data_IF_614413213042
#
_entry.id   IF_614413213042
#
_cell.length_a   1.000
_cell.length_b   1.000
_cell.length_c   1.000
_cell.angle_alpha   90.00
_cell.angle_beta   90.00
_cell.angle_gamma   90.00
#
_symmetry.space_group_name_H-M   'P 1'
#
loop_
_entity.id
_entity.type
_entity.pdbx_description
1 polymer ?
#
# COMPACT_ATOMS: atom_id res chain seq x y z
N UNK A 1 21.06 -37.93 -44.43
CA UNK A 1 21.10 -37.71 -45.88
C UNK A 1 20.10 -36.28 -46.01
N UNK A 2 21.03 -35.39 -46.71
CA UNK A 2 20.52 -34.57 -47.50
C UNK A 2 19.93 -33.28 -47.55
N UNK A 3 19.75 -32.05 -47.76
CA UNK A 3 20.81 -31.01 -48.42
C UNK A 3 20.28 -29.84 -48.91
N UNK A 4 20.55 -28.84 -47.97
CA UNK A 4 21.89 -27.97 -48.59
C UNK A 4 21.15 -27.62 -50.04
N UNK A 5 21.17 -25.49 -49.76
CA UNK A 5 21.50 -25.08 -50.87
C UNK A 5 20.94 -23.45 -50.91
N UNK A 6 21.84 -22.15 -50.28
CA UNK A 6 22.16 -21.35 -50.96
C UNK A 6 21.74 -21.01 -51.99
N UNK A 7 22.05 -19.39 -52.06
CA UNK A 7 22.32 -18.77 -52.98
C UNK A 7 21.72 -16.98 -53.19
N UNK A 8 21.43 -16.07 -53.26
CA UNK A 8 23.31 -15.31 -53.55
C UNK A 8 22.82 -13.72 -53.75
N UNK A 9 23.57 -13.11 -53.78
CA UNK A 9 24.13 -11.64 -53.95
C UNK A 9 23.50 -11.14 -55.13
N UNK A 10 23.56 -9.68 -55.79
CA UNK A 10 23.79 -8.82 -56.26
C UNK A 10 23.24 -7.25 -56.20
N UNK A 11 24.09 -6.42 -55.61
CA UNK A 11 24.66 -5.22 -55.95
C UNK A 11 24.35 -4.90 -57.65
N UNK A 12 24.32 -3.35 -57.48
CA UNK A 12 24.42 -2.48 -58.49
C UNK A 12 25.16 -1.20 -57.78
N UNK A 13 26.02 -0.46 -58.47
CA UNK A 13 26.16 1.09 -58.13
C UNK A 13 25.96 1.37 -59.90
N UNK A 14 25.51 2.64 -59.63
CA UNK A 14 25.99 3.56 -60.36
C UNK A 14 24.89 5.01 -60.44
N UNK A 15 24.97 6.16 -60.74
CA UNK A 15 26.70 6.78 -61.39
C UNK A 15 25.93 8.29 -61.35
N UNK A 16 27.16 8.96 -60.46
CA UNK A 16 27.01 10.13 -60.73
C UNK A 16 26.62 11.16 -62.74
N UNK A 17 26.19 12.22 -62.08
CA UNK A 17 26.13 13.66 -63.32
C UNK A 17 25.79 14.77 -63.07
N UNK A 18 27.21 14.92 -63.12
CA UNK A 18 27.11 16.34 -62.92
C UNK A 18 26.41 17.18 -64.31
N UNK A 19 25.85 18.59 -64.00
CA UNK A 19 25.42 19.68 -64.94
C UNK A 19 25.99 20.62 -64.60
N UNK A 20 26.95 22.00 -64.50
CA UNK A 20 27.02 23.11 -64.77
C UNK A 20 26.00 23.87 -66.02
N UNK A 21 24.95 24.68 -65.72
CA UNK A 21 25.19 26.20 -66.37
C UNK A 21 24.65 27.18 -65.55
N UNK A 22 25.62 28.04 -65.61
CA UNK A 22 26.03 29.31 -65.01
C UNK A 22 24.31 30.22 -65.63
N UNK A 23 24.15 31.20 -65.09
CA UNK A 23 24.22 32.81 -65.40
C UNK A 23 22.83 33.13 -64.49
N UNK A 24 23.50 34.58 -63.95
CA UNK A 24 22.96 35.52 -63.85
C UNK A 24 21.63 35.85 -63.06
N UNK A 25 21.57 36.48 -61.69
CA UNK A 25 21.17 37.34 -60.87
C UNK A 25 19.83 37.67 -61.12
N UNK A 26 19.16 38.74 -60.01
CA UNK A 26 19.54 39.42 -58.80
C UNK A 26 19.05 38.93 -57.54
N UNK A 27 19.92 40.19 -57.03
CA UNK A 27 18.84 39.41 -54.99
C UNK A 27 18.18 39.26 -54.60
N UNK A 28 18.07 38.33 -53.76
CA UNK A 28 17.16 38.02 -52.57
C UNK A 28 17.91 37.86 -51.63
N UNK A 29 17.16 38.23 -50.48
CA UNK A 29 17.15 38.38 -48.92
C UNK A 29 17.64 37.38 -48.56
N UNK A 30 19.26 37.41 -47.61
CA UNK A 30 19.13 36.45 -46.67
C UNK A 30 18.22 36.15 -45.89
N UNK A 31 17.34 35.02 -46.05
CA UNK A 31 16.71 34.12 -44.84
C UNK A 31 17.71 33.87 -43.79
N UNK A 32 17.67 34.77 -43.01
CA UNK A 32 18.48 34.13 -41.23
C UNK A 32 17.58 33.00 -40.70
N UNK A 33 17.46 31.85 -40.87
CA UNK A 33 16.97 30.63 -40.13
C UNK A 33 18.01 30.77 -38.89
N UNK A 34 17.04 31.39 -37.90
CA UNK A 34 17.37 31.63 -36.44
C UNK A 34 17.14 29.92 -36.46
N UNK A 35 17.83 29.08 -35.81
CA UNK A 35 17.58 27.85 -34.43
C UNK A 35 16.63 28.10 -33.96
N UNK A 36 15.61 26.93 -34.19
CA UNK A 36 14.74 27.49 -33.19
C UNK A 36 15.07 26.48 -31.87
N UNK A 37 15.38 27.15 -30.50
CA UNK A 37 16.08 26.11 -29.42
C UNK A 37 14.62 25.71 -29.39
N UNK A 38 14.07 24.83 -29.47
CA UNK A 38 13.22 23.94 -28.94
C UNK A 38 13.76 24.05 -27.19
N UNK A 39 13.48 24.34 -26.14
CA UNK A 39 13.85 23.80 -24.86
C UNK A 39 14.12 22.16 -24.83
N UNK A 40 14.96 21.91 -24.79
CA UNK A 40 15.23 20.14 -24.57
C UNK A 40 14.47 20.67 -22.88
N UNK A 41 13.49 19.66 -22.69
CA UNK A 41 13.21 18.94 -21.35
C UNK A 41 14.31 18.01 -20.91
N UNK A 42 14.44 18.75 -19.66
CA UNK A 42 15.42 17.94 -19.11
C UNK A 42 15.00 17.10 -18.41
N UNK A 43 15.38 15.35 -18.60
CA UNK A 43 14.85 14.41 -18.35
C UNK A 43 15.28 14.67 -16.58
N UNK A 44 14.10 14.03 -15.41
CA UNK A 44 14.12 13.98 -14.17
C UNK A 44 15.22 13.04 -13.99
N UNK A 45 16.47 12.91 -13.43
CA UNK A 45 17.30 11.98 -12.98
C UNK A 45 16.97 11.57 -11.94
N UNK A 46 16.20 11.48 -11.14
CA UNK A 46 15.55 11.00 -9.65
C UNK A 46 16.14 11.99 -8.87
N UNK A 47 16.05 11.77 -7.29
CA UNK A 47 16.52 12.92 -6.24
C UNK A 47 16.03 11.52 -4.93
N UNK A 48 17.26 12.02 -3.82
CA UNK A 48 17.61 11.23 -2.73
C UNK A 48 15.99 11.10 -2.12
N UNK A 49 15.14 10.30 -1.63
CA UNK A 49 14.08 10.15 -0.76
C UNK A 49 14.74 9.03 0.36
N UNK A 50 14.30 9.78 1.53
CA UNK A 50 13.96 8.95 2.81
C UNK A 50 12.51 8.28 3.26
N UNK A 51 12.75 6.88 2.88
CA UNK A 51 11.18 6.38 3.30
C UNK A 51 11.05 5.39 4.05
N UNK A 52 10.10 5.58 5.01
CA UNK A 52 9.71 4.20 6.22
C UNK A 52 8.68 3.23 5.57
N UNK A 53 9.14 2.36 6.15
CA UNK A 53 8.08 1.10 5.26
C UNK A 53 7.09 0.65 6.85
N UNK A 54 6.19 0.33 7.23
CA UNK A 54 5.88 -0.24 8.25
C UNK A 54 5.82 -1.90 7.71
N UNK A 55 6.20 -2.94 8.65
CA UNK A 55 6.36 -3.95 8.26
C UNK A 55 4.43 -5.08 8.21
N UNK A 56 4.39 -5.95 7.54
CA UNK A 56 3.06 -6.27 7.31
C UNK A 56 2.49 -5.94 6.41
N UNK A 57 0.74 -6.21 6.35
CA UNK A 57 0.50 -5.66 5.12
C UNK A 57 0.78 -4.07 4.74
N UNK A 58 0.55 -3.20 5.49
CA UNK A 58 1.07 -1.71 5.09
C UNK A 58 1.96 -1.50 3.87
N UNK A 59 3.20 -2.42 4.39
CA UNK A 59 4.16 -2.01 3.62
C UNK A 59 4.52 -3.02 2.44
N UNK A 60 3.82 -4.19 2.70
CA UNK A 60 3.90 -5.18 1.30
C UNK A 60 4.17 -5.06 -0.11
N UNK A 61 3.06 -3.77 -0.05
CA UNK A 61 2.96 -3.34 -1.43
C UNK A 61 3.81 -2.66 -1.74
N UNK A 62 5.29 -2.31 -1.46
CA UNK A 62 6.43 -1.40 -1.05
C UNK A 62 7.65 -2.59 -2.07
N UNK A 63 7.01 -3.72 -1.78
CA UNK A 63 8.22 -4.48 -1.81
C UNK A 63 9.24 -4.73 -3.58
N UNK A 64 8.52 -4.30 -4.66
CA UNK A 64 9.24 -4.74 -5.47
C UNK A 64 9.70 -3.47 -6.09
N UNK A 65 8.82 -1.88 -4.93
CA UNK A 65 10.08 -0.19 -5.48
C UNK A 65 11.11 -0.70 -4.40
N UNK A 66 11.06 -1.38 -3.34
CA UNK A 66 11.99 -1.25 -2.72
C UNK A 66 13.58 -2.07 -2.72
N UNK A 67 13.12 -3.32 -3.90
CA UNK A 67 14.14 -4.22 -4.57
C UNK A 67 14.19 -3.70 -5.77
N UNK A 68 13.88 -2.94 -6.16
CA UNK A 68 14.45 -1.62 -7.49
C UNK A 68 15.57 -0.95 -7.27
N UNK A 69 14.84 -0.30 -5.72
CA UNK A 69 16.28 0.58 -5.29
C UNK A 69 17.22 0.30 -4.94
N UNK A 70 17.38 -1.35 -4.24
CA UNK A 70 18.31 -2.22 -3.88
C UNK A 70 19.54 -2.22 -5.36
N UNK A 71 18.61 -2.29 -6.26
CA UNK A 71 19.51 -2.74 -7.27
C UNK A 71 19.51 -1.58 -8.15
N UNK A 72 19.13 -0.75 -8.39
CA UNK A 72 19.26 0.95 -9.06
C UNK A 72 18.27 0.90 -9.84
N UNK A 73 17.75 -0.09 -9.82
CA UNK A 73 16.46 0.05 -11.10
C UNK A 73 15.56 0.93 -11.03
N UNK A 74 15.33 2.25 -9.85
CA UNK A 74 14.42 2.87 -9.72
C UNK A 74 14.82 4.49 -10.37
N UNK A 75 13.64 5.24 -10.50
CA UNK A 75 13.99 6.70 -10.59
C UNK A 75 14.55 7.85 -9.53
N UNK A 76 13.84 7.75 -8.68
CA UNK A 76 14.68 7.94 -6.96
C UNK A 76 15.59 6.94 -6.59
N UNK A 77 16.23 8.00 -5.66
CA UNK A 77 17.20 6.68 -4.90
C UNK A 77 16.41 6.86 -3.60
N UNK A 78 16.17 5.38 -3.11
CA UNK A 78 15.89 5.55 -2.17
C UNK A 78 16.34 4.48 -0.47
N UNK A 79 16.60 5.72 0.42
CA UNK A 79 17.11 4.72 1.35
C UNK A 79 16.01 4.59 2.55
N UNK A 80 15.55 3.75 3.20
CA UNK A 80 14.71 2.81 3.47
C UNK A 80 15.06 2.40 5.00
N UNK A 81 14.01 2.48 5.42
CA UNK A 81 13.56 1.83 6.99
C UNK A 81 12.43 0.48 6.32
N UNK A 82 12.56 -0.16 6.91
CA UNK A 82 11.30 -1.05 7.30
C UNK A 82 11.11 -1.33 9.29
N UNK A 83 10.35 -0.13 9.70
CA UNK A 83 9.39 0.19 10.80
C UNK A 83 8.50 -1.53 11.09
N UNK A 84 8.85 -1.53 12.83
CA UNK A 84 7.91 -2.44 13.29
C UNK A 84 6.46 -2.09 13.53
N UNK A 85 6.74 -0.61 14.04
CA UNK A 85 5.31 0.00 14.30
C UNK A 85 5.49 1.27 14.13
N UNK A 86 4.04 1.64 14.45
CA UNK A 86 3.44 3.04 13.79
C UNK A 86 4.39 4.09 14.62
N UNK A 87 4.72 3.95 15.81
CA UNK A 87 5.45 5.00 16.57
C UNK A 87 6.46 5.14 16.30
N UNK A 88 7.42 4.64 15.92
CA UNK A 88 8.67 4.54 15.33
C UNK A 88 8.43 5.53 13.73
N UNK A 89 7.68 5.25 12.86
CA UNK A 89 7.51 5.72 11.72
C UNK A 89 7.17 7.40 12.06
N UNK A 90 5.77 7.62 13.16
CA UNK A 90 5.79 8.69 13.48
C UNK A 90 6.54 9.58 14.46
N UNK A 91 7.27 8.90 14.63
CA UNK A 91 8.72 9.88 15.61
C UNK A 91 10.05 10.12 14.51
N UNK A 92 10.08 9.91 13.65
CA UNK A 92 10.83 10.13 12.38
C UNK A 92 10.20 10.58 11.70
N UNK A 93 8.77 11.31 10.91
CA UNK A 93 8.45 11.76 10.65
C UNK A 93 7.96 13.20 10.99
N UNK A 94 7.86 13.64 12.60
CA UNK A 94 7.81 14.16 12.72
C UNK A 94 9.00 15.02 14.06
N UNK A 95 10.44 14.35 13.61
CA UNK A 95 11.25 14.81 13.81
C UNK A 95 12.06 16.15 13.79
N UNK A 96 12.66 17.09 13.89
CA UNK A 96 12.75 18.36 13.60
C UNK A 96 13.65 18.60 12.39
N UNK A 97 14.47 17.57 12.14
CA UNK A 97 15.43 17.77 11.18
C UNK A 97 14.68 16.07 10.11
N UNK A 98 13.61 15.74 10.19
CA UNK A 98 12.91 14.89 9.47
C UNK A 98 13.53 13.68 8.89
N UNK A 99 13.36 11.95 9.81
CA UNK A 99 14.01 11.19 9.58
C UNK A 99 13.58 10.65 8.37
N UNK A 100 12.05 10.67 7.96
CA UNK A 100 11.63 10.46 6.69
C UNK A 100 10.81 11.58 5.69
N UNK A 101 10.85 11.11 4.31
CA UNK A 101 10.33 12.19 3.93
C UNK A 101 8.77 11.97 3.47
N UNK A 102 8.82 10.05 3.22
CA UNK A 102 7.57 9.26 2.55
C UNK A 102 7.22 8.22 4.27
N UNK A 103 6.60 7.92 4.12
CA UNK A 103 5.64 6.84 4.94
C UNK A 103 4.66 5.92 5.03
N UNK A 104 4.49 4.90 5.05
CA UNK A 104 3.57 4.18 4.96
C UNK A 104 3.25 3.64 6.56
N UNK A 105 1.91 4.51 6.84
CA UNK A 105 1.67 4.14 8.37
C UNK A 105 -0.14 3.46 8.17
N UNK A 106 -0.82 3.01 9.25
CA UNK A 106 -2.06 2.96 9.34
C UNK A 106 -2.92 3.98 9.01
N UNK A 107 -3.86 3.92 8.36
CA UNK A 107 -4.84 5.24 7.97
C UNK A 107 -5.50 5.70 9.26
N UNK A 108 -5.87 5.57 10.39
CA UNK A 108 -6.17 6.23 11.35
C UNK A 108 -4.90 7.28 11.92
N UNK A 109 -3.52 6.66 11.71
CA UNK A 109 -2.64 7.46 12.42
C UNK A 109 -2.61 8.18 10.99
N UNK A 110 -2.59 8.17 9.89
CA UNK A 110 -2.62 9.27 8.54
C UNK A 110 -3.14 10.46 9.07
N UNK A 111 -4.38 10.49 9.77
CA UNK A 111 -5.35 11.30 10.18
C UNK A 111 -5.22 11.95 11.57
N UNK A 112 -4.50 11.53 12.34
CA UNK A 112 -3.90 11.69 13.47
C UNK A 112 -2.75 12.81 13.19
N UNK A 113 -1.81 12.16 12.92
CA UNK A 113 -0.71 13.06 12.06
C UNK A 113 -1.44 14.39 11.23
N UNK A 114 -2.15 14.39 10.76
CA UNK A 114 -2.34 15.88 9.98
C UNK A 114 -2.91 16.41 11.13
N UNK A 115 -3.79 16.12 11.62
CA UNK A 115 -4.31 16.62 12.81
C UNK A 115 -3.42 17.11 14.04
N UNK A 116 -2.30 16.85 14.33
CA UNK A 116 -1.54 17.21 15.16
C UNK A 116 -0.54 17.61 14.41
N UNK A 117 0.24 17.73 13.61
CA UNK A 117 0.95 18.70 12.74
C UNK A 117 0.45 19.17 12.05
N UNK A 118 -0.83 20.22 12.19
CA UNK A 118 -1.50 20.73 11.15
C UNK A 118 -1.51 21.18 9.98
N UNK A 119 -1.52 20.13 9.64
CA UNK A 119 -1.25 19.89 7.87
C UNK A 119 0.17 19.62 7.54
N UNK A 120 0.92 20.01 8.05
CA UNK A 120 2.87 18.70 7.80
C UNK A 120 2.89 17.73 7.44
N UNK A 121 1.79 16.98 7.68
CA UNK A 121 1.40 15.44 6.63
C UNK A 121 0.25 15.30 6.04
N UNK A 122 0.70 14.79 4.96
CA UNK A 122 -0.67 14.21 3.95
C UNK A 122 -0.13 12.94 3.38
N UNK A 123 -1.85 12.92 3.01
CA UNK A 123 -1.72 11.43 2.39
C UNK A 123 -1.71 11.58 0.76
N UNK A 124 -0.55 10.30 0.50
CA UNK A 124 -0.14 10.49 -0.98
C UNK A 124 -1.16 9.61 -1.93
N UNK A 125 -1.20 8.17 -1.14
CA UNK A 125 -1.87 7.11 -1.66
C UNK A 125 -2.38 6.11 -0.73
N UNK A 126 -3.79 5.07 -1.16
CA UNK A 126 -4.45 4.49 0.26
C UNK A 126 -3.38 3.24 -0.46
N UNK A 127 -3.42 2.33 0.77
CA UNK A 127 -2.01 0.93 0.30
C UNK A 127 -2.98 -0.06 0.14
N UNK A 128 -3.62 -0.26 1.60
CA UNK A 128 -4.48 -1.48 1.92
C UNK A 128 -5.67 -1.55 2.28
N UNK A 129 -6.68 -2.04 1.83
CA UNK A 129 -7.75 -2.23 2.54
C UNK A 129 -8.12 -3.37 3.85
N UNK A 130 -8.91 -3.68 4.22
CA UNK A 130 -9.33 -4.66 5.40
C UNK A 130 -8.26 -6.15 5.35
N UNK A 131 -8.14 -6.37 6.42
CA UNK A 131 -6.71 -7.11 6.47
C UNK A 131 -6.94 -8.17 7.53
N UNK A 132 -8.48 -7.90 8.50
CA UNK A 132 -8.84 -8.47 9.53
C UNK A 132 -9.63 -9.93 9.16
N UNK A 133 -9.15 -10.70 10.07
CA UNK A 133 -10.46 -11.78 9.65
C UNK A 133 -10.59 -12.65 10.99
N UNK A 134 -12.37 -12.79 11.19
CA UNK A 134 -12.61 -13.96 12.25
C UNK A 134 -12.34 -15.43 12.26
N UNK A 135 -11.35 -15.72 13.05
CA UNK A 135 -11.17 -17.34 13.05
C UNK A 135 -11.66 -18.36 13.74
N UNK A 136 -12.08 -19.12 13.38
CA UNK A 136 -12.79 -20.21 14.46
C UNK A 136 -11.94 -21.66 14.50
N UNK A 137 -11.83 -21.77 15.27
CA UNK A 137 -10.83 -23.10 15.34
C UNK A 137 -11.18 -24.48 16.49
N UNK A 138 -10.67 -25.49 16.99
CA UNK A 138 -11.30 -26.59 17.40
C UNK A 138 -12.24 -27.83 16.36
N UNK A 139 -11.76 -27.08 15.02
CA UNK A 139 -12.64 -27.80 13.83
C UNK A 139 -14.01 -27.16 13.62
N UNK A 140 -14.61 -26.09 14.86
CA UNK A 140 -16.16 -25.54 14.36
C UNK A 140 -16.04 -24.97 13.17
N UNK A 141 -17.69 -24.86 12.81
CA UNK A 141 -18.55 -24.43 11.46
C UNK A 141 -19.35 -23.64 12.26
N UNK A 142 -19.73 -23.00 13.39
CA UNK A 142 -20.78 -22.37 14.07
C UNK A 142 -20.78 -21.17 13.18
N UNK A 143 -19.68 -20.04 13.10
CA UNK A 143 -19.72 -19.25 12.97
C UNK A 143 -19.42 -19.22 11.32
N UNK A 144 -20.94 -18.15 10.43
CA UNK A 144 -21.46 -17.99 9.91
C UNK A 144 -21.42 -16.39 9.47
N UNK A 145 -22.02 -15.57 10.00
CA UNK A 145 -21.58 -14.47 10.03
C UNK A 145 -21.59 -13.75 11.47
N UNK A 146 -21.25 -12.29 11.37
CA UNK A 146 -21.41 -11.76 12.69
C UNK A 146 -21.51 -11.74 13.83
N UNK A 147 -23.44 -12.05 13.57
CA UNK A 147 -24.24 -12.68 14.47
C UNK A 147 -24.56 -13.90 15.52
N UNK A 148 -23.24 -14.81 14.94
CA UNK A 148 -23.12 -16.14 15.35
C UNK A 148 -21.96 -15.62 16.53
N UNK A 149 -21.25 -14.33 16.77
CA UNK A 149 -20.38 -13.85 17.75
C UNK A 149 -21.19 -14.08 18.91
N UNK A 150 -22.75 -13.53 18.88
CA UNK A 150 -23.38 -13.99 20.37
C UNK A 150 -22.99 -14.65 20.98
N UNK A 151 -22.74 -14.18 22.27
CA UNK A 151 -22.28 -14.78 23.90
C UNK A 151 -20.37 -15.76 23.52
N UNK A 152 -19.95 -15.48 22.90
CA UNK A 152 -18.41 -15.98 22.61
C UNK A 152 -17.79 -14.91 23.06
N UNK A 153 -16.54 -15.70 23.41
CA UNK A 153 -15.51 -14.72 23.71
C UNK A 153 -14.12 -14.94 22.89
N UNK A 154 -14.25 -13.28 21.89
CA UNK A 154 -13.54 -12.90 21.03
C UNK A 154 -11.80 -12.97 21.52
N UNK A 155 -10.85 -13.12 20.69
CA UNK A 155 -10.03 -13.42 21.61
C UNK A 155 -9.18 -12.32 19.86
N UNK A 156 -8.95 -10.98 20.44
CA UNK A 156 -8.56 -10.10 19.24
C UNK A 156 -7.00 -8.96 19.59
N UNK A 157 -6.80 -8.64 18.35
CA UNK A 157 -5.58 -8.08 18.51
C UNK A 157 -5.52 -6.47 18.50
N UNK A 158 -4.91 -5.60 19.02
CA UNK A 158 -5.09 -3.89 18.65
C UNK A 158 -5.85 -3.28 19.31
N UNK A 159 -5.80 -3.66 20.56
CA UNK A 159 -6.62 -2.34 21.71
C UNK A 159 -6.04 -1.19 21.46
N UNK A 160 -7.43 -0.32 21.43
CA UNK A 160 -6.97 1.40 21.28
C UNK A 160 -6.75 1.47 20.04
N UNK A 161 -7.08 0.63 18.65
CA UNK A 161 -6.53 1.13 17.50
C UNK A 161 -7.72 0.41 16.69
N UNK A 162 -7.37 0.77 14.88
CA UNK A 162 -8.47 0.46 14.08
C UNK A 162 -8.61 -1.06 14.19
N UNK A 163 -8.09 -2.33 14.37
CA UNK A 163 -8.79 -3.82 14.54
C UNK A 163 -9.88 -3.49 15.98
N UNK A 164 -9.49 -2.96 16.65
CA UNK A 164 -10.90 -2.84 17.79
C UNK A 164 -11.51 -2.35 16.96
N UNK A 165 -11.29 -0.95 16.59
CA UNK A 165 -12.29 0.04 16.47
C UNK A 165 -13.29 -0.50 15.02
N UNK A 166 -12.91 -1.56 14.49
CA UNK A 166 -13.40 -2.36 13.36
C UNK A 166 -14.78 -3.17 13.51
N UNK A 167 -14.02 -4.11 14.81
CA UNK A 167 -15.00 -5.14 15.41
C UNK A 167 -16.32 -4.51 16.18
N UNK A 168 -15.62 -3.59 16.87
CA UNK A 168 -16.66 -3.09 17.81
C UNK A 168 -17.79 -2.44 16.76
N UNK A 169 -17.53 -1.63 15.84
CA UNK A 169 -18.27 -1.36 14.81
C UNK A 169 -19.46 -2.56 14.01
N UNK A 170 -18.36 -3.38 13.56
CA UNK A 170 -19.28 -4.29 12.70
C UNK A 170 -20.46 -5.26 14.01
N UNK A 171 -19.81 -5.29 15.12
CA UNK A 171 -21.14 -6.16 16.09
C UNK A 171 -22.17 -5.25 16.21
N UNK A 172 -21.75 -4.06 16.50
CA UNK A 172 -22.81 -2.72 16.77
C UNK A 172 -24.14 -2.99 15.28
N UNK A 173 -23.13 -2.94 14.14
CA UNK A 173 -24.16 -2.84 12.64
C UNK A 173 -24.69 -4.04 12.41
N UNK A 174 -24.39 -4.96 13.11
CA UNK A 174 -25.00 -6.38 13.39
C UNK A 174 -26.07 -6.81 14.36
N UNK A 175 -26.38 -5.31 15.37
CA UNK A 175 -27.18 -5.89 16.01
C UNK A 175 -26.68 -7.20 17.54
N UNK A 176 -25.38 -6.46 17.72
CA UNK A 176 -24.55 -7.15 18.93
C UNK A 176 -24.48 -5.88 19.78
N UNK A 177 -23.86 -5.65 20.87
CA UNK A 177 -23.43 -5.13 21.98
C UNK A 177 -22.40 -5.52 22.59
N UNK A 178 -21.21 -4.88 21.99
CA UNK A 178 -19.86 -5.04 21.72
C UNK A 178 -19.47 -5.43 23.53
N UNK A 179 -20.49 -4.73 24.64
CA UNK A 179 -19.68 -5.22 25.91
C UNK A 179 -20.94 -5.73 26.77
N UNK A 180 -21.67 -6.02 26.00
CA UNK A 180 -22.94 -6.93 26.59
C UNK A 180 -22.88 -8.44 25.80
N UNK A 181 -23.19 -8.29 24.50
CA UNK A 181 -23.37 -9.67 24.11
C UNK A 181 -22.02 -10.59 23.41
N UNK A 182 -20.81 -10.19 23.77
CA UNK A 182 -19.86 -10.91 23.43
C UNK A 182 -18.47 -10.63 24.81
N UNK A 183 -17.46 -11.13 24.55
CA UNK A 183 -16.34 -11.20 25.62
C UNK A 183 -15.05 -10.70 24.67
N UNK A 184 -14.41 -9.55 24.52
CA UNK A 184 -13.30 -9.54 24.19
C UNK A 184 -12.11 -9.16 24.46
N UNK A 185 -10.93 -10.38 24.47
CA UNK A 185 -9.85 -10.52 25.26
C UNK A 185 -8.37 -10.23 24.39
N UNK A 186 -8.02 -8.57 24.40
CA UNK A 186 -6.57 -8.48 24.10
C UNK A 186 -5.72 -8.96 24.15
N UNK A 187 -5.04 -9.58 23.09
CA UNK A 187 -3.45 -10.40 23.14
C UNK A 187 -2.39 -9.97 22.40
N UNK A 188 -1.49 -10.11 21.99
CA UNK A 188 -0.33 -10.08 20.75
C UNK A 188 -1.30 -11.36 19.98
N UNK A 189 -0.57 -11.33 18.56
CA UNK A 189 -1.23 -12.22 17.46
C UNK A 189 -0.17 -13.20 17.62
N UNK A 190 0.37 -13.37 18.09
CA UNK A 190 1.76 -14.63 18.57
C UNK A 190 0.93 -15.53 19.43
N UNK A 191 0.74 -14.94 20.58
CA UNK A 191 -0.11 -15.48 21.62
C UNK A 191 -1.27 -15.98 21.48
N UNK A 192 -2.41 -15.22 20.50
CA UNK A 192 -4.07 -15.68 19.95
C UNK A 192 -3.53 -17.13 19.02
N UNK A 193 -2.54 -16.69 18.15
CA UNK A 193 -1.93 -17.63 17.17
C UNK A 193 -2.15 -19.39 17.89
N UNK A 194 -1.19 -19.27 19.25
CA UNK A 194 -0.68 -20.86 19.58
C UNK A 194 -1.81 -20.99 20.57
N UNK A 195 -2.79 -20.39 21.09
CA UNK A 195 -3.75 -20.56 22.46
C UNK A 195 -4.80 -21.50 20.76
N UNK A 196 -4.80 -20.58 19.58
CA UNK A 196 -6.07 -20.82 19.12
C UNK A 196 -5.79 -22.58 18.36
N UNK A 197 -4.82 -22.41 17.34
CA UNK A 197 -3.93 -23.61 16.99
C UNK A 197 -3.45 -24.88 18.25
N UNK A 198 -3.40 -24.21 19.54
CA UNK A 198 -4.20 -25.70 20.52
C UNK A 198 -5.08 -26.27 21.02
N UNK A 199 -6.09 -25.29 20.68
CA UNK A 199 -7.74 -25.46 20.97
C UNK A 199 -8.04 -25.25 22.72
N UNK A 200 -7.23 -24.08 23.27
CA UNK A 200 -7.24 -23.53 24.22
C UNK A 200 -8.52 -22.33 24.07
N UNK A 201 -8.63 -21.57 22.52
CA UNK A 201 -9.46 -20.78 22.52
C UNK A 201 -10.25 -21.38 21.03
N UNK A 202 -11.64 -20.77 20.52
CA UNK A 202 -11.89 -21.44 19.92
C UNK A 202 -12.52 -20.21 18.99
N UNK A 203 -12.56 -18.93 18.60
CA UNK A 203 -12.63 -17.39 18.35
C UNK A 203 -11.73 -16.83 18.45
N UNK A 204 -10.93 -16.42 17.31
CA UNK A 204 -9.83 -14.87 17.61
C UNK A 204 -10.16 -13.94 16.25
N UNK A 205 -9.75 -12.94 16.74
CA UNK A 205 -9.59 -12.32 15.27
C UNK A 205 -8.39 -11.72 14.63
N UNK A 206 -7.66 -11.93 13.76
CA UNK A 206 -5.96 -12.06 13.45
C UNK A 206 -6.15 -10.92 12.28
N UNK A 207 -5.02 -10.31 12.05
CA UNK A 207 -4.84 -9.81 10.70
C UNK A 207 -4.30 -10.75 9.86
N UNK A 208 -4.32 -10.13 8.05
CA UNK A 208 -3.01 -11.28 8.12
C UNK A 208 -1.98 -10.61 7.91
N UNK A 209 -0.38 -11.44 8.25
CA UNK A 209 -0.60 -12.48 7.78
C UNK A 209 -0.58 -13.32 9.11
N UNK A 210 -0.92 -13.14 10.04
CA UNK A 210 -0.68 -14.04 11.24
C UNK A 210 -2.15 -14.77 10.97
N UNK A 211 -3.04 -14.40 10.58
CA UNK A 211 -4.19 -15.71 10.30
C UNK A 211 -4.02 -16.39 9.16
N UNK A 212 -3.13 -15.94 8.48
CA UNK A 212 -2.71 -16.70 7.35
C UNK A 212 -2.29 -18.45 7.84
N UNK A 213 -0.85 -17.40 9.00
CA UNK A 213 0.04 -18.35 9.50
C UNK A 213 -0.70 -19.38 10.25
N UNK A 214 -1.47 -18.65 11.17
CA UNK A 214 -2.38 -19.72 11.63
C UNK A 214 -3.23 -20.75 11.45
N UNK A 215 -4.03 -20.62 10.22
CA UNK A 215 -4.58 -21.51 9.71
C UNK A 215 -4.10 -22.70 9.15
N UNK A 216 -2.42 -22.17 8.17
CA UNK A 216 -1.60 -23.15 7.59
C UNK A 216 -1.18 -23.90 8.59
N UNK A 217 -0.85 -23.65 10.22
CA UNK A 217 -0.11 -24.57 10.84
C UNK A 217 -0.95 -25.37 11.90
N UNK A 218 -2.16 -25.22 11.81
CA UNK A 218 -3.32 -25.86 12.60
C UNK A 218 -3.70 -26.92 12.05
N UNK A 219 -2.90 -27.25 10.99
CA UNK A 219 -3.31 -28.93 10.08
C UNK A 219 -5.05 -28.97 9.71
N UNK A 220 -5.90 -27.81 9.47
CA UNK A 220 -7.13 -27.94 9.26
C UNK A 220 -8.01 -27.49 10.65
N UNK A 221 -7.61 -27.91 11.40
CA UNK A 221 -8.34 -27.12 13.14
C UNK A 221 -8.84 -26.09 12.88
N UNK A 222 -8.07 -25.00 12.30
CA UNK A 222 -8.78 -23.50 12.58
C UNK A 222 -8.93 -23.09 11.03
N UNK A 223 -10.10 -22.67 10.49
CA UNK A 223 -10.30 -22.17 9.88
C UNK A 223 -10.81 -20.51 9.22
N UNK A 224 -10.49 -19.99 8.15
CA UNK A 224 -11.42 -18.63 8.05
C UNK A 224 -12.93 -18.38 8.11
N UNK A 225 -13.51 -17.75 9.32
CA UNK A 225 -14.75 -17.82 9.31
C UNK A 225 -15.49 -16.31 9.09
N UNK A 226 -14.95 -15.74 8.90
CA UNK A 226 -15.13 -14.06 8.29
C UNK A 226 -14.31 -13.14 8.04
N UNK A 227 -13.95 -12.97 6.80
CA UNK A 227 -13.47 -11.85 6.11
C UNK A 227 -14.23 -10.84 6.99
N UNK A 228 -13.80 -9.74 7.59
CA UNK A 228 -14.01 -8.37 8.01
C UNK A 228 -13.98 -7.21 7.07
N UNK A 229 -13.40 -7.51 5.96
CA UNK A 229 -13.68 -6.45 4.53
C UNK A 229 -14.77 -6.74 3.89
N UNK A 230 -15.22 -8.41 3.75
CA UNK A 230 -16.65 -8.38 3.21
C UNK A 230 -16.98 -7.86 4.34
N UNK A 231 -17.52 -8.22 5.57
CA UNK A 231 -18.56 -7.72 6.50
C UNK A 231 -18.73 -6.30 6.31
N UNK A 232 -17.74 -5.59 6.26
CA UNK A 232 -17.74 -4.31 6.30
C UNK A 232 -18.63 -3.95 4.75
N UNK A 233 -18.33 -4.19 3.56
CA UNK A 233 -18.75 -4.24 2.70
C UNK A 233 -20.27 -4.16 2.47
N UNK A 234 -20.86 -5.51 3.03
CA UNK A 234 -21.93 -5.68 3.13
C UNK A 234 -23.01 -4.50 4.23
N UNK A 235 -22.76 -3.82 4.83
CA UNK A 235 -23.47 -2.91 5.52
C UNK A 235 -23.61 -1.63 4.48
N UNK A 236 -23.34 -1.58 3.54
CA UNK A 236 -23.54 -1.00 2.19
C UNK A 236 -24.19 0.48 2.71
N UNK A 237 -22.79 1.31 3.85
CA UNK A 237 -23.04 1.99 3.66
C UNK A 237 -22.26 3.26 3.57
N UNK A 238 -22.04 3.13 1.89
CA UNK A 238 -21.09 3.71 1.46
C UNK A 238 -19.72 4.52 1.54
N UNK A 239 -19.34 3.70 2.83
CA UNK A 239 -17.82 3.54 3.26
C UNK A 239 -16.90 2.29 2.52
N UNK A 240 -15.56 2.37 2.70
CA UNK A 240 -14.66 1.63 2.51
C UNK A 240 -13.58 1.33 3.87
N UNK A 241 -13.39 -0.04 3.97
CA UNK A 241 -12.51 -0.61 5.06
C UNK A 241 -10.97 -0.09 4.49
N UNK A 242 -10.95 1.14 4.35
CA UNK A 242 -9.57 1.43 4.27
C UNK A 242 -8.23 1.05 5.59
N UNK A 243 -7.03 0.47 5.75
CA UNK A 243 -6.50 0.29 6.65
C UNK A 243 -4.92 1.14 6.13
N UNK A 244 -4.58 1.27 5.15
CA UNK A 244 -3.27 2.04 4.99
C UNK A 244 -2.88 3.42 4.21
N UNK A 245 -2.18 4.04 4.53
CA UNK A 245 -1.76 5.16 4.22
C UNK A 245 -0.76 5.87 3.95
N UNK A 246 -0.55 5.91 2.33
CA UNK A 246 1.09 6.13 2.41
C UNK A 246 1.03 7.60 2.27
N UNK A 247 1.80 8.73 3.09
CA UNK A 247 1.95 9.97 3.91
C UNK A 247 3.45 10.39 3.16
N UNK A 248 3.85 11.93 3.47
CA UNK A 248 5.05 12.93 3.30
C UNK A 248 4.68 14.12 4.06
N UNK A 249 5.33 14.72 4.03
CA UNK A 249 5.49 15.65 4.54
C UNK A 249 5.36 16.81 3.65
N UNK A 250 4.80 18.01 4.05
CA UNK A 250 4.18 18.92 2.87
C UNK A 250 5.13 19.79 2.39
N UNK A 251 6.85 19.92 3.42
CA UNK A 251 7.60 20.69 3.04
C UNK A 251 8.10 19.64 1.72
N UNK A 252 8.36 18.65 2.12
CA UNK A 252 9.06 18.00 0.86
C UNK A 252 7.96 18.19 -0.30
N UNK A 253 6.82 17.82 -0.07
CA UNK A 253 5.50 17.67 -1.53
C UNK A 253 5.70 19.11 -2.13
N UNK A 254 5.88 20.14 -1.80
CA UNK A 254 6.20 21.89 -1.90
C UNK A 254 7.71 21.52 -2.73
N UNK A 255 8.76 21.18 -2.26
CA UNK A 255 10.83 21.12 -2.84
C UNK A 255 10.54 20.50 -3.81
N UNK A 256 10.31 18.87 -3.55
CA UNK A 256 10.11 18.28 -4.66
C UNK A 256 9.75 17.35 -5.02
N UNK A 257 8.40 18.12 -6.30
CA UNK A 257 7.09 17.49 -6.55
C UNK A 257 7.12 16.68 -7.75
N UNK A 258 8.76 16.77 -8.81
CA UNK A 258 9.38 14.96 -9.38
C UNK A 258 9.45 14.37 -8.61
N UNK A 259 9.72 14.49 -7.25
CA UNK A 259 9.98 13.09 -7.02
C UNK A 259 9.41 12.61 -6.01
N UNK A 260 7.99 12.86 -5.92
CA UNK A 260 6.46 12.94 -5.40
C UNK A 260 5.93 12.21 -6.89
N UNK A 261 6.03 12.51 -7.99
CA UNK A 261 5.23 11.77 -9.16
C UNK A 261 5.98 10.90 -9.79
N UNK A 262 7.24 10.54 -9.19
CA UNK A 262 8.32 9.44 -9.66
C UNK A 262 7.76 8.24 -8.78
N UNK A 263 7.93 8.51 -7.63
CA UNK A 263 7.68 7.68 -6.06
C UNK A 263 5.68 7.33 -6.15
N UNK A 264 5.03 7.95 -7.00
CA UNK A 264 3.90 7.61 -7.14
C UNK A 264 3.43 6.36 -8.07
N UNK A 265 4.47 6.88 -9.50
CA UNK A 265 4.21 5.92 -10.70
C UNK A 265 5.37 4.62 -10.06
N UNK A 266 6.18 4.56 -9.61
CA UNK A 266 7.19 3.24 -8.97
C UNK A 266 6.31 3.09 -8.05
N UNK A 267 5.28 2.98 -7.13
CA UNK A 267 4.66 2.56 -5.72
C UNK A 267 3.46 1.76 -6.52
N UNK A 268 2.86 2.44 -7.67
CA UNK A 268 1.75 1.97 -7.87
C UNK A 268 2.25 0.47 -8.93
N UNK A 269 3.11 0.52 -9.66
CA UNK A 269 3.62 -0.56 -10.16
C UNK A 269 4.36 -1.24 -9.43
N UNK A 270 4.61 -1.01 -7.96
CA UNK A 270 4.84 -2.08 -7.18
C UNK A 270 3.34 -2.80 -6.68
N UNK A 271 2.68 -1.88 -6.14
CA UNK A 271 1.58 -2.68 -5.76
C UNK A 271 0.92 -3.83 -6.94
N UNK A 272 0.92 -3.46 -8.35
CA UNK A 272 0.76 -4.57 -9.62
C UNK A 272 1.25 -5.67 -9.76
N UNK A 273 3.06 -4.97 -9.30
CA UNK A 273 3.40 -6.17 -9.47
C UNK A 273 3.42 -7.91 -8.33
N UNK A 274 3.05 -6.73 -6.92
CA UNK A 274 2.90 -7.72 -6.20
C UNK A 274 1.49 -8.33 -5.98
N UNK A 275 0.47 -7.81 -6.06
CA UNK A 275 -0.62 -8.35 -7.03
C UNK A 275 -0.77 -9.58 -7.63
N UNK A 276 -0.03 -9.42 -8.92
CA UNK A 276 0.73 -10.08 -9.88
C UNK A 276 0.93 -11.26 -9.67
N UNK A 277 2.35 -11.20 -9.28
CA UNK A 277 3.10 -12.27 -8.94
C UNK A 277 3.32 -12.69 -7.62
N UNK A 278 2.53 -12.90 -6.50
CA UNK A 278 2.69 -13.33 -5.43
C UNK A 278 3.59 -14.40 -4.94
N UNK A 279 4.23 -15.03 -6.14
CA UNK A 279 5.11 -16.18 -5.81
C UNK A 279 6.74 -15.51 -5.42
N UNK A 280 7.02 -14.89 -6.38
CA UNK A 280 7.71 -13.83 -6.57
C UNK A 280 8.08 -13.01 -5.30
N UNK A 281 6.88 -12.02 -5.13
CA UNK A 281 6.85 -10.96 -4.31
C UNK A 281 6.81 -11.38 -2.77
N UNK A 282 6.37 -12.92 -2.46
CA UNK A 282 6.84 -13.06 -1.62
C UNK A 282 8.05 -13.24 -0.68
N UNK A 283 8.65 -13.82 -1.94
CA UNK A 283 10.24 -13.98 -1.47
C UNK A 283 10.61 -12.49 -1.12
N UNK A 284 10.72 -11.46 -1.97
CA UNK A 284 11.24 -10.20 -1.74
C UNK A 284 10.51 -9.72 -0.64
N UNK A 285 9.30 -9.69 -0.30
CA UNK A 285 8.88 -9.44 1.13
C UNK A 285 9.61 -10.10 2.68
N UNK A 286 9.83 -11.15 2.12
CA UNK A 286 10.54 -12.00 3.31
C UNK A 286 12.16 -11.22 3.66
N UNK A 287 12.64 -11.35 2.01
CA UNK A 287 14.14 -10.93 2.27
C UNK A 287 14.16 -9.46 2.35
N UNK A 288 13.08 -8.81 2.55
CA UNK A 288 13.36 -7.18 2.93
C UNK A 288 12.45 -7.06 4.53
N UNK A 289 12.58 -8.22 5.04
CA UNK A 289 12.15 -8.18 6.73
C UNK A 289 10.95 -7.70 6.57
N UNK A 290 9.90 -7.27 5.97
CA UNK A 290 8.14 -6.85 5.80
C UNK A 290 7.62 -8.28 6.43
N UNK A 291 8.15 -9.54 5.92
CA UNK A 291 7.42 -10.64 6.81
C UNK A 291 8.16 -11.60 7.13
N UNK A 292 7.95 -12.22 7.94
CA UNK A 292 8.40 -13.72 8.72
C UNK A 292 9.13 -14.38 7.80
N UNK A 293 8.75 -14.86 6.95
CA UNK A 293 8.88 -15.95 5.47
C UNK A 293 8.23 -15.72 4.24
N UNK A 294 8.92 -16.12 3.53
CA UNK A 294 8.12 -16.05 1.87
C UNK A 294 7.12 -17.54 1.65
N UNK A 295 6.82 -18.03 2.41
CA UNK A 295 5.95 -19.09 2.16
C UNK A 295 4.77 -18.38 3.37
N UNK A 296 4.60 -18.24 4.28
CA UNK A 296 3.96 -16.95 4.84
C UNK A 296 3.33 -16.11 3.77
N UNK A 297 4.29 -15.34 3.38
CA UNK A 297 3.62 -13.83 2.86
C UNK A 297 3.38 -14.43 1.57
N UNK A 298 3.66 -15.35 0.24
CA UNK A 298 2.71 -16.12 -0.51
C UNK A 298 1.59 -16.28 -0.72
N UNK A 299 1.16 -16.49 0.64
CA UNK A 299 -0.13 -16.77 0.89
C UNK A 299 -0.87 -15.65 1.33
N UNK A 300 -0.24 -15.44 1.98
CA UNK A 300 -0.77 -13.66 2.36
C UNK A 300 -1.31 -12.68 1.62
N UNK A 301 -0.28 -12.54 0.94
CA UNK A 301 -0.56 -11.15 -0.34
C UNK A 301 -2.03 -11.27 -0.96
N UNK A 302 -2.38 -12.56 -1.41
CA UNK A 302 -3.45 -12.59 -2.30
C UNK A 302 -5.05 -11.69 -1.47
N UNK A 303 -4.40 -11.85 0.29
CA UNK A 303 -5.52 -11.65 1.48
C UNK A 303 -5.08 -10.17 1.78
N UNK A 304 -4.44 -9.63 1.83
CA UNK A 304 -3.61 -8.30 2.00
C UNK A 304 -4.53 -7.09 1.16
N UNK A 305 -5.78 -7.45 0.35
CA UNK A 305 -6.45 -6.56 -0.14
C UNK A 305 -5.41 -5.24 -0.27
N UNK A 306 -4.35 -5.35 -1.46
CA UNK A 306 -3.45 -4.11 -1.89
C UNK A 306 -4.43 -3.34 -2.83
N UNK A 307 -4.23 -2.17 -2.23
CA UNK A 307 -4.76 -1.21 -3.30
C UNK A 307 -4.02 0.41 -3.76
N UNK A 308 -4.00 0.49 -4.93
CA UNK A 308 -3.37 1.98 -5.01
C UNK A 308 -4.55 2.89 -5.31
N UNK A 309 -4.92 4.01 -4.45
CA UNK A 309 -5.66 4.87 -4.54
C UNK A 309 -5.04 6.42 -4.64
N UNK A 310 -4.97 7.12 -5.61
CA UNK A 310 -4.39 8.62 -5.13
C UNK A 310 -5.25 9.61 -5.84
N UNK A 311 -4.60 11.09 -5.68
CA UNK A 311 -5.01 12.29 -6.10
C UNK A 311 -7.00 11.65 -5.47
N UNK A 312 -7.55 12.19 -6.83
CA UNK A 312 -8.93 12.41 -6.15
C UNK A 312 -10.00 11.50 -5.83
N UNK A 313 -9.47 10.51 -5.77
CA UNK A 313 -9.88 9.01 -5.75
C UNK A 313 -9.90 8.54 -4.18
N UNK A 314 -8.74 9.03 -3.45
CA UNK A 314 -8.73 8.90 -1.96
C UNK A 314 -9.68 8.81 -1.12
N UNK A 315 -10.11 10.32 -1.03
CA UNK A 315 -11.48 10.79 -0.18
C UNK A 315 -12.65 9.99 -0.47
N UNK A 316 -12.99 9.59 -1.60
CA UNK A 316 -14.27 9.18 -1.85
C UNK A 316 -13.86 7.41 -0.86
N UNK A 317 -12.80 7.39 -0.94
CA UNK A 317 -12.51 5.85 -0.57
C UNK A 317 -12.18 6.09 1.04
N UNK A 318 -12.00 6.99 1.52
CA UNK A 318 -11.57 7.06 2.85
C UNK A 318 -12.39 7.69 3.92
N UNK A 319 -12.86 8.91 3.59
CA UNK A 319 -14.31 9.84 3.98
C UNK A 319 -14.76 8.73 4.91
N UNK A 320 -15.74 8.27 4.58
CA UNK A 320 -17.12 7.21 5.10
C UNK A 320 -16.20 6.48 6.50
N UNK A 321 -14.95 6.02 5.75
CA UNK A 321 -13.97 5.12 7.21
C UNK A 321 -13.73 6.28 8.20
N UNK A 322 -13.25 7.57 8.67
CA UNK A 322 -12.92 8.83 9.05
C UNK A 322 -13.71 8.75 9.79
N UNK A 323 -14.77 8.81 9.46
CA UNK A 323 -16.45 9.26 10.27
C UNK A 323 -17.12 8.63 10.81
N UNK A 324 -16.55 6.71 10.62
CA UNK A 324 -17.26 5.63 11.29
C UNK A 324 -15.91 5.85 12.57
N UNK A 325 -14.77 6.05 12.47
CA UNK A 325 -13.65 6.12 13.38
C UNK A 325 -14.26 7.01 14.79
N UNK A 326 -14.33 8.56 13.87
CA UNK A 326 -14.78 9.49 14.49
C UNK A 326 -15.83 9.09 15.86
N UNK A 327 -16.96 8.51 15.30
CA UNK A 327 -18.54 8.50 15.89
C UNK A 327 -17.83 7.43 17.08
N UNK A 328 -16.66 6.56 17.10
CA UNK A 328 -16.51 5.70 17.51
C UNK A 328 -15.81 6.17 18.95
N UNK A 329 -14.78 6.68 18.31
CA UNK A 329 -13.76 7.65 19.41
C UNK A 329 -12.82 9.43 18.44
N UNK A 330 -13.45 9.82 18.99
CA UNK A 330 -12.56 11.08 17.94
C UNK A 330 -11.30 11.25 18.25
N UNK A 331 -10.56 10.78 19.47
CA UNK A 331 -8.69 10.43 19.20
C UNK A 331 -8.50 9.68 17.89
N UNK A 332 -9.15 8.37 18.07
CA UNK A 332 -8.83 7.86 16.78
C UNK A 332 -8.18 8.42 15.55
N UNK A 333 -8.88 9.39 14.76
CA UNK A 333 -8.43 10.57 14.05
C UNK A 333 -7.90 11.94 14.49
N UNK A 334 -7.18 11.92 15.57
CA UNK A 334 -6.67 12.69 16.19
C UNK A 334 -8.01 14.47 17.07
N UNK A 335 -8.55 13.72 17.15
CA UNK A 335 -10.01 14.51 17.77
C UNK A 335 -10.97 15.62 16.73
N UNK A 336 -10.80 15.87 15.62
CA UNK A 336 -11.36 16.13 14.52
C UNK A 336 -11.67 15.03 12.88
N UNK A 337 -12.43 14.98 12.43
CA UNK A 337 -12.57 15.20 11.07
C UNK A 337 -11.31 15.81 10.17
N UNK A 338 -10.28 15.32 9.57
CA UNK A 338 -9.32 16.06 8.42
C UNK A 338 -10.30 16.50 7.31
N UNK A 339 -9.43 18.07 7.29
CA UNK A 339 -9.95 18.75 6.30
C UNK A 339 -9.88 18.06 4.49
N UNK A 340 -10.21 18.37 3.83
CA UNK A 340 -9.99 17.91 2.17
C UNK A 340 -8.49 18.37 2.14
N UNK A 341 -7.96 19.11 2.47
CA UNK A 341 -6.01 18.99 2.59
C UNK A 341 -5.27 18.06 2.99
N UNK A 342 -5.77 17.31 3.90
CA UNK A 342 -5.27 15.84 4.04
C UNK A 342 -4.81 15.38 2.90
N UNK A 343 -5.27 15.42 1.76
CA UNK A 343 -5.33 14.39 0.48
C UNK A 343 -4.27 15.18 -0.70
N UNK A 344 -3.71 14.89 -1.11
CA UNK A 344 -2.60 15.72 -2.20
C UNK A 344 -2.90 15.29 -3.09
N UNK A 345 -3.79 16.03 -4.06
CA UNK A 345 -3.71 16.38 -5.59
C UNK A 345 -2.71 16.83 -6.51
N UNK A 346 -1.92 16.11 -7.28
CA UNK A 346 -0.95 17.13 -8.33
C UNK A 346 -1.41 18.11 -8.93
#
# INVERSE_FOLDING_TARGET
MKKMKTLLAAVLAGALSLSLAACSGPKAAETTTQPTDQPTQEVFQGEDVRLAVLSGPTGIGAAKLLSGSDNGDTVNHYTYTVASDNNEVVAGLTAADGEYDIAMVASNVAANLYNKTQGDVKILALGTQGVLHILEGSNGTAIQSMKDLKGKTIYATGQGANPEYILRHLLTENGLDPDKDVEIVFADATEISAKLISGEIETAMLPVPAATAAIAQSKGSVRDAIDLTTAWNDLDNGSQLIMSAVVARADFLAEHPQAVDAFLEEYEASVTYVKENPEEAGQLVADLGIAPSAAIAQKAIPQCNLVFLSGKDMKPAISGYYEVLYSIDPTAVGGTLPDDDIYYVP
#
